data_IF_469490534993
#
_entry.id   IF_469490534993
#
_cell.length_a   1.000
_cell.length_b   1.000
_cell.length_c   1.000
_cell.angle_alpha   90.00
_cell.angle_beta   90.00
_cell.angle_gamma   90.00
#
_symmetry.space_group_name_H-M   'P 1'
#
loop_
_entity.id
_entity.type
_entity.pdbx_description
1 polymer ?
#
# COMPACT_ATOMS: atom_id res chain seq x y z
N UNK A 1 -15.51 -20.99 11.86
CA UNK A 1 -15.34 -20.17 12.55
C UNK A 1 -15.84 -18.59 12.19
N UNK A 2 -17.04 -18.29 13.30
CA UNK A 2 -17.14 -16.57 13.06
C UNK A 2 -16.32 -15.92 13.04
N UNK A 3 -15.41 -15.09 12.77
CA UNK A 3 -14.78 -13.99 13.27
C UNK A 3 -15.81 -12.77 12.84
N UNK A 4 -16.33 -12.13 13.91
CA UNK A 4 -16.83 -10.70 13.98
C UNK A 4 -15.71 -10.03 13.74
N UNK A 5 -15.58 -9.34 12.96
CA UNK A 5 -14.59 -8.80 12.52
C UNK A 5 -14.82 -7.36 12.78
N UNK A 6 -14.09 -6.86 13.94
CA UNK A 6 -13.92 -5.93 15.23
C UNK A 6 -12.33 -5.25 15.19
N UNK A 7 -12.06 -4.11 15.35
CA UNK A 7 -10.90 -3.14 15.10
C UNK A 7 -9.91 -3.86 15.78
N UNK A 8 -10.32 -4.55 17.18
CA UNK A 8 -9.59 -5.53 18.12
C UNK A 8 -9.23 -6.40 17.50
N UNK A 9 -9.93 -7.30 16.57
CA UNK A 9 -9.10 -8.32 16.23
C UNK A 9 -7.72 -8.04 15.39
N UNK A 10 -8.18 -7.09 14.21
CA UNK A 10 -7.27 -6.81 13.76
C UNK A 10 -5.89 -5.85 14.30
N UNK A 11 -6.14 -5.14 15.53
CA UNK A 11 -5.19 -4.72 16.60
C UNK A 11 -4.26 -5.92 17.01
N UNK A 12 -5.03 -7.25 17.24
CA UNK A 12 -4.44 -8.51 17.64
C UNK A 12 -3.72 -9.07 16.14
N UNK A 13 -3.83 -8.73 15.15
CA UNK A 13 -2.99 -9.88 14.03
C UNK A 13 -2.14 -9.06 13.78
N UNK A 14 -1.96 -7.60 14.09
CA UNK A 14 -1.02 -6.09 13.98
C UNK A 14 -0.11 -6.82 14.77
N UNK A 15 -0.38 -6.79 16.34
CA UNK A 15 0.57 -7.38 16.98
C UNK A 15 1.56 -8.91 17.03
N UNK A 16 0.66 -9.18 16.36
CA UNK A 16 0.85 -11.09 15.89
C UNK A 16 2.27 -10.82 14.52
N UNK A 17 2.10 -9.50 14.00
CA UNK A 17 2.90 -9.55 12.94
C UNK A 17 2.57 -10.16 11.59
N UNK A 18 0.90 -10.00 11.85
CA UNK A 18 0.14 -10.73 10.68
C UNK A 18 -0.27 -9.19 9.77
N UNK A 19 -0.09 -9.14 8.95
CA UNK A 19 -0.97 -7.61 8.21
C UNK A 19 -1.79 -8.47 7.15
N UNK A 20 -3.03 -8.70 7.04
CA UNK A 20 -4.20 -9.36 5.82
C UNK A 20 -3.57 -8.76 4.80
N UNK A 21 -2.93 -9.35 3.78
CA UNK A 21 -2.23 -9.21 2.28
C UNK A 21 -3.57 -8.40 1.80
N UNK A 22 -4.76 -9.07 1.46
CA UNK A 22 -5.84 -8.83 0.88
C UNK A 22 -6.92 -9.19 1.92
N UNK A 23 -7.89 -8.00 2.21
CA UNK A 23 -9.08 -8.12 2.84
C UNK A 23 -10.32 -8.18 1.55
N UNK A 24 -11.51 -9.28 1.42
CA UNK A 24 -12.28 -8.85 1.08
C UNK A 24 -13.75 -8.67 2.13
N UNK A 25 -14.58 -7.49 1.63
CA UNK A 25 -15.88 -7.91 2.42
C UNK A 25 -16.62 -8.65 1.73
N UNK A 26 -17.69 -9.66 1.90
CA UNK A 26 -18.64 -10.42 1.17
C UNK A 26 -19.70 -9.37 1.78
N UNK A 27 -20.39 -8.95 0.62
CA UNK A 27 -21.50 -7.80 1.21
C UNK A 27 -22.86 -9.18 1.03
N UNK A 28 -23.45 -9.59 1.95
CA UNK A 28 -24.26 -10.96 2.32
C UNK A 28 -25.40 -9.78 2.75
N UNK A 29 -27.04 -10.21 2.20
CA UNK A 29 -28.22 -9.49 2.39
C UNK A 29 -28.41 -10.52 3.78
N UNK A 30 -29.04 -9.74 5.23
CA UNK A 30 -29.00 -10.40 6.08
C UNK A 30 -30.03 -11.09 6.13
N UNK A 31 -30.99 -11.03 5.46
CA UNK A 31 -32.05 -12.13 5.14
C UNK A 31 -31.48 -13.17 4.86
N UNK A 32 -30.85 -13.11 3.23
CA UNK A 32 -30.43 -14.15 3.00
C UNK A 32 -29.24 -15.08 3.82
N UNK A 33 -28.68 -14.56 4.84
CA UNK A 33 -27.88 -14.83 5.69
C UNK A 33 -28.94 -15.99 6.62
N UNK A 34 -29.49 -15.39 7.06
CA UNK A 34 -30.91 -15.36 8.13
C UNK A 34 -31.32 -17.18 7.20
N UNK A 35 -31.42 -16.92 6.08
CA UNK A 35 -32.51 -18.51 5.19
C UNK A 35 -31.24 -19.41 5.48
N UNK A 36 -29.83 -18.79 5.29
CA UNK A 36 -29.21 -19.87 5.30
C UNK A 36 -28.60 -20.74 6.47
N UNK A 37 -28.44 -19.43 7.07
CA UNK A 37 -28.90 -20.51 8.90
C UNK A 37 -29.84 -21.13 9.27
N UNK A 38 -31.09 -20.73 9.09
CA UNK A 38 -31.91 -22.13 8.97
C UNK A 38 -31.94 -23.22 8.24
N UNK A 39 -31.55 -23.18 7.11
CA UNK A 39 -31.17 -24.48 6.13
C UNK A 39 -30.20 -25.04 7.13
N UNK A 40 -29.15 -24.78 7.34
CA UNK A 40 -27.89 -25.34 7.66
C UNK A 40 -28.39 -25.91 8.97
N UNK A 41 -28.73 -25.28 10.07
CA UNK A 41 -28.91 -25.67 11.37
C UNK A 41 -30.36 -26.64 10.86
N UNK A 42 -30.85 -26.83 10.25
CA UNK A 42 -31.91 -27.79 9.66
C UNK A 42 -31.64 -29.51 9.03
N UNK A 43 -30.17 -28.94 8.56
CA UNK A 43 -29.59 -30.19 8.10
C UNK A 43 -29.57 -31.48 8.44
N UNK A 44 -29.48 -32.66 8.07
CA UNK A 44 -29.40 -33.92 8.78
C UNK A 44 -28.09 -34.24 8.59
N UNK A 45 -27.51 -33.76 8.13
CA UNK A 45 -25.65 -33.71 7.65
C UNK A 45 -25.00 -33.08 8.72
N UNK A 46 -25.53 -31.98 9.70
CA UNK A 46 -24.88 -31.06 10.34
C UNK A 46 -23.77 -31.73 11.28
N UNK A 47 -22.37 -31.43 11.20
CA UNK A 47 -21.44 -32.08 12.31
C UNK A 47 -21.44 -31.66 13.55
N UNK A 48 -22.48 -30.79 14.06
CA UNK A 48 -22.21 -29.71 15.10
C UNK A 48 -23.01 -28.72 15.38
N UNK A 49 -23.89 -28.76 16.74
CA UNK A 49 -24.41 -27.55 16.56
C UNK A 49 -23.43 -25.96 16.97
N UNK A 50 -24.25 -25.53 16.14
CA UNK A 50 -23.91 -23.88 16.21
C UNK A 50 -24.68 -22.66 16.76
N UNK A 51 -24.30 -22.15 17.08
CA UNK A 51 -24.67 -20.74 17.65
C UNK A 51 -25.55 -19.90 16.03
N UNK A 52 -26.38 -20.41 15.87
CA UNK A 52 -27.02 -19.72 14.52
C UNK A 52 -28.99 -19.63 15.03
N UNK A 53 -29.29 -19.35 15.94
CA UNK A 53 -30.71 -18.76 16.40
C UNK A 53 -30.98 -17.34 15.10
N UNK A 54 -32.09 -17.46 14.87
CA UNK A 54 -32.56 -16.05 14.84
C UNK A 54 -31.86 -15.14 15.65
N UNK A 55 -31.87 -14.59 16.72
CA UNK A 55 -31.52 -14.20 17.84
C UNK A 55 -29.89 -13.55 17.95
N UNK A 56 -29.27 -15.01 17.59
CA UNK A 56 -27.64 -14.85 17.34
C UNK A 56 -27.31 -14.26 16.62
N UNK A 57 -28.01 -13.91 15.28
CA UNK A 57 -27.92 -13.70 13.91
C UNK A 57 -28.23 -12.49 14.07
N UNK A 58 -29.49 -11.75 14.35
CA UNK A 58 -29.50 -10.75 14.33
C UNK A 58 -28.40 -9.66 15.35
N UNK A 59 -27.73 -10.19 16.64
CA UNK A 59 -26.99 -10.07 17.41
C UNK A 59 -25.08 -9.98 16.33
N UNK A 60 -25.44 -11.13 15.88
CA UNK A 60 -23.76 -10.79 15.21
C UNK A 60 -24.03 -10.14 13.64
N UNK A 61 -25.29 -9.80 13.08
CA UNK A 61 -25.24 -8.13 12.43
C UNK A 61 -25.15 -7.50 12.89
N UNK A 62 -25.66 -7.01 14.56
CA UNK A 62 -25.73 -5.65 15.00
C UNK A 62 -23.82 -5.78 14.87
N UNK A 63 -23.54 -6.32 15.35
CA UNK A 63 -22.05 -6.40 15.75
C UNK A 63 -21.23 -5.78 14.21
N UNK A 64 -21.47 -6.83 13.19
CA UNK A 64 -20.91 -6.35 12.26
C UNK A 64 -21.19 -4.93 10.96
N UNK A 65 -22.81 -4.52 11.38
CA UNK A 65 -22.78 -3.12 11.17
C UNK A 65 -22.04 -2.17 11.77
N UNK A 66 -22.10 -1.80 13.26
CA UNK A 66 -20.96 -0.98 13.95
C UNK A 66 -19.47 -1.08 13.89
N UNK A 67 -19.21 -2.90 13.62
CA UNK A 67 -18.12 -2.89 13.71
C UNK A 67 -17.07 -2.85 12.58
N UNK A 68 -17.54 -2.38 10.71
CA UNK A 68 -17.05 -2.73 9.68
C UNK A 68 -16.61 -1.29 9.33
N UNK A 69 -17.42 -0.26 9.38
CA UNK A 69 -16.90 0.89 9.04
C UNK A 69 -15.40 1.58 9.45
N UNK A 70 -15.41 1.18 10.83
CA UNK A 70 -13.46 1.49 11.69
C UNK A 70 -12.74 0.44 10.64
N UNK A 71 -12.88 -0.61 10.54
CA UNK A 71 -12.08 -1.88 10.13
C UNK A 71 -11.74 -1.44 8.31
N UNK A 72 -13.12 -1.24 7.45
CA UNK A 72 -12.53 -0.66 6.52
C UNK A 72 -11.84 0.89 6.05
N UNK A 73 -11.93 1.89 7.19
CA UNK A 73 -11.39 3.12 6.86
C UNK A 73 -9.42 2.83 7.45
N UNK A 74 -9.70 1.70 8.48
CA UNK A 74 -8.09 1.53 8.69
C UNK A 74 -7.29 0.58 8.06
N UNK A 75 -8.20 -0.50 6.77
CA UNK A 75 -7.57 -1.20 5.99
C UNK A 75 -6.94 0.10 4.53
N UNK A 76 -7.94 1.03 4.31
CA UNK A 76 -8.00 2.20 3.38
C UNK A 76 -7.22 2.97 3.88
N UNK A 77 -6.80 3.52 4.64
CA UNK A 77 -5.91 4.46 5.13
C UNK A 77 -4.25 3.97 5.69
N UNK A 78 -4.04 2.94 6.28
CA UNK A 78 -2.79 2.46 6.35
C UNK A 78 -2.58 1.22 5.76
N UNK A 79 -3.07 0.90 4.91
CA UNK A 79 -2.33 -0.39 3.91
C UNK A 79 -2.76 0.06 2.50
N UNK A 80 -3.70 0.78 2.07
CA UNK A 80 -4.29 1.12 0.98
C UNK A 80 -4.98 -0.36 0.43
N UNK A 81 -5.12 -1.89 1.14
CA UNK A 81 -5.06 -2.59 0.94
C UNK A 81 -7.25 -3.12 0.08
N UNK A 82 -7.91 -1.75 0.01
CA UNK A 82 -9.07 -2.16 -0.31
C UNK A 82 -9.32 -2.54 -0.95
N UNK A 83 -8.67 -2.30 -2.25
CA UNK A 83 -8.73 -2.63 -3.96
C UNK A 83 -7.66 -3.19 -4.19
N UNK A 84 -6.53 -3.74 -3.78
CA UNK A 84 -5.44 -3.78 -4.83
C UNK A 84 -5.42 -5.08 -5.12
N UNK A 85 -5.21 -5.63 -6.41
CA UNK A 85 -4.99 -6.69 -6.99
C UNK A 85 -3.40 -6.90 -6.78
N UNK A 86 -3.15 -7.03 -5.15
CA UNK A 86 -1.98 -7.79 -5.23
C UNK A 86 -1.31 -8.52 -5.22
N UNK A 87 -0.44 -9.03 -6.75
CA UNK A 87 0.42 -9.76 -7.27
C UNK A 87 0.90 -10.96 -6.81
N UNK A 88 0.15 -11.83 -6.36
CA UNK A 88 1.50 -12.90 -5.58
C UNK A 88 3.01 -13.15 -7.00
N UNK A 89 3.28 -12.42 -8.10
CA UNK A 89 3.79 -13.32 -9.04
C UNK A 89 4.84 -11.79 -8.63
N UNK A 90 4.44 -10.86 -8.33
CA UNK A 90 5.22 -9.21 -7.93
C UNK A 90 6.09 -9.79 -6.96
N UNK A 91 5.57 -10.26 -5.71
CA UNK A 91 5.78 -10.45 -4.36
C UNK A 91 6.61 -11.48 -4.14
N UNK A 92 6.59 -12.69 -5.00
CA UNK A 92 7.65 -13.73 -5.43
C UNK A 92 9.02 -13.09 -6.15
N UNK A 93 8.62 -12.33 -7.37
CA UNK A 93 9.70 -11.93 -7.55
C UNK A 93 10.84 -10.41 -6.94
N UNK A 94 9.76 -9.79 -6.12
CA UNK A 94 11.01 -9.11 -4.88
C UNK A 94 11.38 -9.73 -3.90
N UNK A 95 10.63 -10.93 -3.49
CA UNK A 95 11.86 -11.69 -2.36
C UNK A 95 13.27 -12.50 -2.99
N UNK A 96 12.81 -12.92 -4.68
CA UNK A 96 14.15 -13.41 -5.52
C UNK A 96 15.12 -12.16 -5.25
N UNK A 97 14.50 -11.24 -5.90
CA UNK A 97 15.11 -9.81 -6.19
C UNK A 97 15.81 -9.24 -5.02
N UNK A 98 15.41 -9.26 -3.99
CA UNK A 98 16.28 -8.57 -2.70
C UNK A 98 17.32 -9.91 -2.04
N UNK A 99 16.81 -11.12 -1.96
CA UNK A 99 17.75 -12.36 -1.96
C UNK A 99 18.92 -12.20 -2.48
N UNK A 100 18.95 -12.14 -3.68
CA UNK A 100 20.03 -11.20 -5.04
C UNK A 100 20.70 -10.23 -4.70
N UNK A 101 20.20 -9.87 -3.73
CA UNK A 101 20.90 -7.87 -3.32
C UNK A 101 20.50 -7.36 -4.78
N UNK A 102 19.45 -7.54 -5.76
CA UNK A 102 19.24 -6.42 -6.84
C UNK A 102 17.82 -5.69 -6.45
N UNK A 103 17.81 -4.55 -7.27
CA UNK A 103 16.74 -3.57 -6.73
C UNK A 103 15.40 -4.14 -6.87
N UNK A 104 14.05 -4.01 -6.24
CA UNK A 104 12.95 -4.69 -7.12
C UNK A 104 11.82 -3.57 -6.77
N UNK A 105 10.77 -3.54 -7.77
CA UNK A 105 9.76 -2.69 -7.96
C UNK A 105 9.04 -2.72 -6.73
N UNK A 106 8.30 -1.78 -5.94
CA UNK A 106 7.80 -2.23 -4.79
C UNK A 106 5.74 -1.89 -5.17
N UNK A 107 5.72 -1.61 -6.25
CA UNK A 107 4.32 -1.31 -6.59
C UNK A 107 3.13 -2.92 -6.78
N UNK A 108 2.02 -2.51 -6.04
CA UNK A 108 1.17 -3.38 -5.49
C UNK A 108 1.75 -4.48 -4.63
N UNK A 109 2.93 -4.25 -3.39
CA UNK A 109 3.33 -4.61 -2.31
C UNK A 109 2.67 -4.40 -1.19
N UNK A 110 1.43 -3.77 -0.80
CA UNK A 110 0.91 -3.06 0.00
C UNK A 110 1.54 -2.44 0.86
N UNK A 111 2.87 -1.58 1.05
CA UNK A 111 3.52 -1.05 1.62
C UNK A 111 2.88 0.43 2.00
N UNK A 112 2.94 0.74 3.23
CA UNK A 112 2.39 1.92 3.53
C UNK A 112 3.09 2.84 3.31
N UNK A 113 2.21 4.21 2.98
CA UNK A 113 3.09 5.66 2.57
C UNK A 113 4.09 5.97 3.74
N UNK A 114 3.93 5.84 5.47
CA UNK A 114 4.94 6.25 6.19
C UNK A 114 5.73 5.35 6.53
N UNK A 115 5.67 3.81 5.61
CA UNK A 115 7.17 2.92 6.02
C UNK A 115 7.78 3.48 4.70
N UNK A 116 6.57 3.87 3.40
CA UNK A 116 7.62 4.53 2.31
C UNK A 116 8.14 5.67 2.89
N UNK A 117 7.81 6.87 3.32
CA UNK A 117 9.01 7.91 4.09
C UNK A 117 9.64 7.88 4.54
N UNK A 118 9.31 6.76 5.75
CA UNK A 118 10.41 6.63 7.11
C UNK A 118 11.70 5.70 6.12
N UNK A 119 11.54 4.95 4.90
CA UNK A 119 12.79 4.03 4.79
C UNK A 119 13.20 5.04 3.19
N UNK A 120 12.64 6.24 3.03
CA UNK A 120 13.49 6.87 1.83
C UNK A 120 15.09 6.81 1.84
N UNK A 121 15.74 6.93 1.05
CA UNK A 121 16.98 7.06 0.22
C UNK A 121 17.66 8.20 0.22
N UNK A 122 18.82 8.00 0.10
CA UNK A 122 19.05 9.66 -0.12
C UNK A 122 19.01 10.78 -0.89
N UNK A 123 18.03 10.39 -2.16
CA UNK A 123 18.00 10.92 -2.96
C UNK A 123 16.25 11.19 -2.68
N UNK A 124 15.79 11.41 -1.18
CA UNK A 124 14.22 11.54 -0.61
C UNK A 124 13.22 11.10 -1.71
N UNK A 125 12.39 12.42 -1.93
CA UNK A 125 11.39 12.56 -3.40
C UNK A 125 12.17 12.45 -4.76
N UNK A 126 13.18 12.72 -5.07
CA UNK A 126 14.30 12.52 -6.54
C UNK A 126 14.32 11.67 -6.98
N UNK A 127 14.25 11.60 -8.49
CA UNK A 127 14.70 10.78 -9.34
C UNK A 127 15.72 10.46 -9.07
N UNK A 128 16.83 9.23 -8.55
CA UNK A 128 18.33 8.88 -8.90
C UNK A 128 18.72 8.93 -10.21
N UNK A 129 18.26 8.14 -11.02
CA UNK A 129 18.22 7.91 -12.24
C UNK A 129 18.20 9.65 -13.18
N UNK A 130 17.17 10.39 -13.05
CA UNK A 130 17.31 11.68 -13.94
C UNK A 130 18.57 12.48 -13.68
N UNK A 131 18.63 12.33 -12.26
CA UNK A 131 19.95 13.12 -11.78
C UNK A 131 21.45 12.69 -12.14
N UNK A 132 21.12 11.18 -12.13
CA UNK A 132 22.98 10.80 -12.56
C UNK A 132 23.27 10.59 -14.08
N UNK A 133 21.98 10.25 -15.08
CA UNK A 133 22.04 10.73 -16.20
C UNK A 133 21.85 12.09 -17.53
N UNK A 134 20.87 12.89 -16.48
CA UNK A 134 20.71 14.42 -17.47
C UNK A 134 21.01 15.44 -16.14
N UNK A 135 21.09 15.26 -15.10
CA UNK A 135 21.66 16.01 -14.17
C UNK A 135 20.56 16.92 -14.09
N UNK A 136 19.22 16.29 -13.96
CA UNK A 136 18.10 16.79 -13.75
C UNK A 136 16.94 16.54 -12.67
N UNK A 137 16.86 17.42 -11.62
CA UNK A 137 15.93 17.00 -10.36
C UNK A 137 14.51 17.25 -10.48
N UNK A 138 14.54 15.63 -10.69
CA UNK A 138 12.76 16.03 -11.06
C UNK A 138 12.05 15.34 -9.88
N UNK A 139 11.18 16.11 -8.99
CA UNK A 139 10.77 15.91 -8.02
C UNK A 139 9.26 15.20 -7.84
N UNK A 140 9.40 13.71 -7.66
CA UNK A 140 8.31 13.09 -7.44
C UNK A 140 7.46 12.73 -6.41
N UNK A 141 7.45 13.97 -5.29
CA UNK A 141 6.68 13.75 -4.13
C UNK A 141 5.53 14.15 -4.17
N UNK A 142 4.94 14.50 -5.35
CA UNK A 142 3.31 14.95 -5.89
C UNK A 142 2.76 13.30 -6.05
N UNK A 143 3.51 12.33 -6.51
CA UNK A 143 3.38 10.99 -6.59
C UNK A 143 2.97 10.02 -5.57
N UNK A 144 1.86 10.07 -5.17
CA UNK A 144 1.37 9.14 -3.99
C UNK A 144 1.41 7.60 -3.95
N UNK A 145 1.35 7.11 -5.31
CA UNK A 145 1.21 5.55 -5.61
C UNK A 145 2.80 5.24 -5.93
N UNK A 146 3.12 4.09 -5.59
CA UNK A 146 3.91 3.36 -5.78
C UNK A 146 4.55 2.38 -7.02
N UNK A 147 3.99 3.18 -8.05
CA UNK A 147 4.22 2.54 -9.26
C UNK A 147 5.39 2.09 -9.83
N UNK A 148 6.06 3.66 -9.35
CA UNK A 148 7.81 3.78 -9.75
C UNK A 148 8.29 3.68 -8.92
N UNK A 149 8.48 3.13 -8.02
CA UNK A 149 9.17 3.27 -6.44
C UNK A 149 9.95 1.82 -6.60
N UNK A 150 11.06 1.74 -6.56
CA UNK A 150 12.15 0.44 -5.92
C UNK A 150 12.92 0.52 -4.62
N UNK A 151 13.27 -0.51 -4.55
CA UNK A 151 13.50 -1.15 -2.96
C UNK A 151 14.77 -1.47 -3.41
N UNK A 152 16.09 -0.80 -2.96
CA UNK A 152 17.09 -1.64 -2.68
C UNK A 152 18.19 -1.02 -1.25
N UNK A 153 19.08 -2.50 -1.04
CA UNK A 153 20.11 -2.47 0.47
C UNK A 153 18.86 -1.57 1.34
N UNK A 154 17.30 -1.95 1.70
CA UNK A 154 16.66 -1.76 2.62
C UNK A 154 16.07 -0.29 2.10
N UNK A 155 16.61 0.69 1.23
CA UNK A 155 15.97 1.66 0.86
C UNK A 155 14.88 1.83 0.09
N UNK A 156 14.00 2.85 -0.02
CA UNK A 156 13.44 3.51 -1.07
C UNK A 156 13.78 4.10 -1.94
N UNK A 157 13.67 4.06 -3.45
CA UNK A 157 14.19 4.86 -4.19
C UNK A 157 12.68 5.87 -5.23
N UNK A 158 12.39 7.23 -5.58
CA UNK A 158 11.06 7.44 -6.42
C UNK A 158 11.70 7.24 -7.77
N UNK A 159 11.22 7.21 -9.09
CA UNK A 159 11.58 7.21 -10.04
C UNK A 159 10.54 8.65 -10.69
N UNK A 160 10.66 9.26 -12.00
CA UNK A 160 10.25 10.11 -12.89
C UNK A 160 9.20 9.39 -13.25
N UNK A 161 9.77 7.93 -13.79
CA UNK A 161 8.27 7.38 -14.77
C UNK A 161 8.47 6.12 -14.79
N UNK A 162 8.12 4.83 -15.97
CA UNK A 162 8.32 3.37 -15.75
C UNK A 162 9.79 3.18 -16.82
N UNK A 163 10.72 4.15 -17.60
CA UNK A 163 11.75 3.77 -18.56
C UNK A 163 12.87 4.30 -17.38
N UNK A 164 12.67 5.26 -16.17
CA UNK A 164 13.69 5.55 -15.01
C UNK A 164 13.69 4.18 -14.23
N UNK A 165 12.39 3.58 -13.63
CA UNK A 165 12.20 2.91 -12.97
C UNK A 165 13.33 1.40 -13.60
N UNK A 166 12.78 1.32 -14.79
CA UNK A 166 13.33 -0.18 -15.81
C UNK A 166 14.71 0.07 -15.46
N UNK A 167 15.53 1.41 -15.79
CA UNK A 167 17.28 0.99 -16.00
C UNK A 167 17.69 1.11 -14.12
N UNK A 168 17.32 2.11 -13.32
CA UNK A 168 17.03 1.45 -12.08
C UNK A 168 17.29 -0.23 -11.35
N UNK A 169 16.68 -0.83 -12.00
CA UNK A 169 15.77 -2.03 -11.75
C UNK A 169 17.06 -3.04 -12.30
N UNK A 170 17.79 -2.50 -13.43
CA UNK A 170 18.77 -2.81 -14.65
C UNK A 170 20.03 -2.87 -13.43
N UNK A 171 20.55 -1.73 -13.44
CA UNK A 171 21.88 -0.93 -12.43
C UNK A 171 21.59 -0.82 -11.16
N UNK A 172 20.95 -0.78 -10.24
CA UNK A 172 20.36 -0.27 -9.41
C UNK A 172 21.87 0.13 -8.58
N UNK A 173 23.17 -0.39 -8.28
CA UNK A 173 24.33 0.34 -8.05
C UNK A 173 24.79 1.57 -8.37
N UNK A 174 24.97 2.05 -9.86
CA UNK A 174 25.25 3.47 -10.43
C UNK A 174 24.23 4.69 -10.09
N UNK A 175 23.28 4.07 -9.90
CA UNK A 175 21.83 4.96 -9.06
C UNK A 175 21.81 5.36 -8.01
N UNK A 176 22.16 4.21 -7.54
CA UNK A 176 22.40 4.37 -5.41
C UNK A 176 23.61 3.62 -5.27
N UNK A 177 24.39 4.28 -4.80
CA UNK A 177 25.73 4.05 -4.94
C UNK A 177 26.50 4.01 -3.05
N UNK A 178 26.67 3.03 -1.97
CA UNK A 178 26.66 3.53 -0.76
C UNK A 178 27.39 5.26 -0.59
N UNK A 179 28.01 5.27 -1.68
CA UNK A 179 28.74 6.70 -1.71
C UNK A 179 27.88 7.59 -2.78
N UNK A 180 26.88 8.34 -2.86
CA UNK A 180 26.88 8.75 -3.97
C UNK A 180 27.81 9.58 -4.83
N UNK A 181 28.10 9.96 -5.62
CA UNK A 181 29.04 11.24 -6.22
C UNK A 181 28.41 12.17 -6.40
N UNK A 182 26.69 12.66 -6.47
CA UNK A 182 26.00 13.59 -6.30
C UNK A 182 25.22 13.36 -5.58
N UNK A 183 25.55 14.35 -4.85
CA UNK A 183 24.68 14.83 -3.38
C UNK A 183 23.65 15.54 -4.04
N UNK A 184 22.46 15.41 -3.44
CA UNK A 184 21.22 16.46 -3.24
C UNK A 184 21.55 18.01 -3.13
N UNK A 185 21.16 19.43 -3.67
CA UNK A 185 21.91 20.61 -3.13
C UNK A 185 20.89 20.95 -2.32
N UNK A 186 21.11 21.84 -1.18
CA UNK A 186 20.82 22.13 -0.25
C UNK A 186 19.29 22.49 -0.65
N UNK A 187 18.36 22.68 0.67
CA UNK A 187 17.06 22.41 0.44
C UNK A 187 16.35 23.09 -0.48
N UNK A 188 16.86 24.82 0.49
CA UNK A 188 16.11 25.78 -0.27
C UNK A 188 16.78 25.69 -1.81
N UNK A 189 17.40 25.31 -2.86
CA UNK A 189 18.12 25.35 -4.34
C UNK A 189 17.23 24.17 -4.73
N UNK A 190 16.46 23.49 -3.88
CA UNK A 190 16.03 22.20 -4.98
C UNK A 190 14.29 22.37 -5.51
N UNK A 191 14.51 21.85 -6.52
CA UNK A 191 12.71 22.32 -7.16
C UNK A 191 11.79 21.42 -6.21
N UNK A 192 11.10 22.03 -5.86
CA UNK A 192 9.37 21.83 -5.65
C UNK A 192 8.22 21.85 -6.11
N UNK A 193 7.81 20.82 -6.86
CA UNK A 193 6.35 20.57 -7.54
C UNK A 193 5.05 21.24 -6.67
N UNK A 194 4.48 23.18 -7.43
CA UNK A 194 3.59 23.24 -7.02
C UNK A 194 2.88 22.98 -7.44
N UNK A 195 1.19 23.70 -6.89
CA UNK A 195 -0.14 23.28 -7.53
C UNK A 195 -0.26 24.81 -8.24
N UNK A 196 -0.96 24.47 -9.10
CA UNK A 196 -1.87 25.27 -9.96
C UNK A 196 -2.38 26.64 -9.13
N UNK A 197 -2.43 26.66 -8.27
CA UNK A 197 -3.23 27.29 -7.63
C UNK A 197 -1.84 28.80 -6.80
N UNK A 198 -0.84 27.82 -6.59
CA UNK A 198 0.45 28.63 -6.63
C UNK A 198 0.91 29.31 -7.27
N UNK A 199 1.12 27.96 -8.47
CA UNK A 199 1.94 29.05 -9.53
C UNK A 199 0.98 30.32 -10.93
N UNK A 200 -0.14 30.85 -10.50
CA UNK A 200 -1.16 31.04 -11.41
C UNK A 200 -0.66 32.27 -10.91
N UNK A 201 -0.22 33.02 -9.95
CA UNK A 201 0.15 34.20 -9.28
C UNK A 201 1.28 34.72 -9.48
N UNK A 202 2.42 33.92 -10.21
CA UNK A 202 3.69 33.99 -10.13
C UNK A 202 3.66 34.24 -11.78
N UNK A 203 2.83 34.29 -12.89
CA UNK A 203 2.91 34.53 -14.37
C UNK A 203 2.74 35.72 -14.16
N UNK A 204 3.63 36.48 -14.80
CA UNK A 204 3.17 38.17 -15.28
C UNK A 204 1.92 37.95 -15.99
N UNK A 205 1.16 39.05 -15.88
CA UNK A 205 0.07 39.04 -16.66
C UNK A 205 0.50 39.65 -18.59
N UNK A 206 0.06 38.73 -19.02
CA UNK A 206 -0.22 39.53 -20.50
C UNK A 206 -0.21 40.68 -20.69
N UNK A 207 0.53 41.49 -21.44
CA UNK A 207 0.07 42.84 -21.64
C UNK A 207 -1.03 43.29 -22.83
#
# INVERSE_FOLDING_TARGET
MDFHYQKKHVELLVEKGIIPFKVSELECDFTECTIRAMKDRNDPNRPFPLRDSPEAMAYKNGIYQHGIVPVRQWYTEEHKNGNIKCNKKKIQNYLERKLLNQAAGIADLCISPQELLNRLGEHEHYCPVSLTLRDELVDCSATITTDYVAEYQGRYYRMAGPKELQLFLDDSERFAPVAPRKLLPAPNHRPHRRTEAEAKPMFPKPI
#
